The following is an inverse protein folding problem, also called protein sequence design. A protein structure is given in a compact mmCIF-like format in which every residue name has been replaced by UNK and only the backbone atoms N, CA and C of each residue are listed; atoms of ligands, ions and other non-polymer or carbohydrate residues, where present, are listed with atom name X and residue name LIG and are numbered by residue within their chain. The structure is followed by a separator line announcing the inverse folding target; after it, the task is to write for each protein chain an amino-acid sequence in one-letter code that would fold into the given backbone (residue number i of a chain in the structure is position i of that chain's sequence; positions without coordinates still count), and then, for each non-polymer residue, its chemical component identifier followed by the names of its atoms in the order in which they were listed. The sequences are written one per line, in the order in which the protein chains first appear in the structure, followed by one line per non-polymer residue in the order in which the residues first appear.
data_IF_393084895783
#
_entry.id   IF_393084895783
#
_cell.length_a   1.000
_cell.length_b   1.000
_cell.length_c   1.000
_cell.angle_alpha   90.00
_cell.angle_beta   90.00
_cell.angle_gamma   90.00
#
_symmetry.space_group_name_H-M   'P 1'
#
loop_
_entity.id
_entity.type
_entity.pdbx_description
1 polymer ?
#
# COMPACT_ATOMS: atom_id res chain seq x y z
N UNK A 1 -9.90 32.04 -11.65
CA UNK A 1 -11.19 31.70 -12.01
C UNK A 1 -10.65 30.02 -12.89
N UNK A 2 -10.27 29.15 -12.15
CA UNK A 2 -9.57 28.08 -12.40
C UNK A 2 -9.45 26.68 -11.63
N UNK A 3 -10.06 26.22 -11.26
CA UNK A 3 -9.69 25.40 -9.96
C UNK A 3 -10.23 23.93 -9.47
N UNK A 4 -11.10 23.44 -10.92
CA UNK A 4 -11.62 22.43 -11.28
C UNK A 4 -10.56 21.08 -12.25
N UNK A 5 -9.54 21.60 -12.42
CA UNK A 5 -8.72 20.09 -13.09
C UNK A 5 -7.92 19.97 -12.72
N UNK A 6 -7.61 20.43 -11.59
CA UNK A 6 -6.02 20.54 -10.66
C UNK A 6 -6.27 19.03 -9.72
N UNK A 7 -7.22 19.05 -8.84
CA UNK A 7 -8.04 18.10 -7.64
C UNK A 7 -8.15 16.81 -8.69
N UNK A 8 -9.01 16.34 -9.41
CA UNK A 8 -8.64 15.01 -9.73
C UNK A 8 -7.13 14.75 -10.25
N UNK A 9 -6.63 15.18 -10.61
CA UNK A 9 -4.82 15.19 -11.16
C UNK A 9 -4.15 14.55 -9.68
N UNK A 10 -4.13 16.02 -9.19
CA UNK A 10 -3.25 15.69 -7.57
C UNK A 10 -4.00 14.40 -6.61
N UNK A 11 -5.84 14.13 -6.76
CA UNK A 11 -5.89 12.74 -5.97
C UNK A 11 -5.61 11.86 -6.66
N UNK A 12 -5.50 11.41 -7.84
CA UNK A 12 -4.90 10.53 -9.23
C UNK A 12 -3.06 10.52 -8.41
N UNK A 13 -2.36 11.55 -8.73
CA UNK A 13 -1.02 11.41 -7.82
C UNK A 13 -0.90 10.85 -6.87
N UNK A 14 -1.43 10.84 -5.27
CA UNK A 14 -1.61 10.53 -4.67
C UNK A 14 -1.84 9.33 -4.14
N UNK A 15 -2.92 8.35 -4.98
CA UNK A 15 -3.34 7.19 -5.41
C UNK A 15 -2.31 6.62 -5.70
N UNK A 16 -1.37 6.88 -6.85
CA UNK A 16 -0.41 6.17 -7.72
C UNK A 16 1.09 6.23 -6.55
N UNK A 17 1.09 7.39 -5.83
CA UNK A 17 1.90 7.34 -4.99
C UNK A 17 1.95 6.21 -3.57
N UNK A 18 0.75 5.73 -2.92
CA UNK A 18 0.60 5.34 -2.56
C UNK A 18 0.79 3.25 -2.94
N UNK A 19 0.16 3.29 -4.51
CA UNK A 19 0.32 1.80 -4.87
C UNK A 19 1.60 1.82 -5.13
N UNK A 20 2.47 2.87 -5.23
CA UNK A 20 4.01 2.55 -5.58
C UNK A 20 4.48 2.20 -3.83
N UNK A 21 4.07 2.67 -2.91
CA UNK A 21 4.45 2.07 -1.69
C UNK A 21 4.13 1.00 -1.28
N UNK A 22 2.97 0.61 -1.55
CA UNK A 22 2.36 -0.78 -1.95
C UNK A 22 3.24 -1.94 -2.65
N UNK A 23 3.76 -1.80 -3.73
CA UNK A 23 4.32 -2.42 -4.73
C UNK A 23 5.71 -2.46 -3.85
N UNK A 24 6.48 -1.36 -3.14
CA UNK A 24 7.88 -1.61 -2.69
C UNK A 24 7.79 -2.26 -1.43
N UNK A 25 6.61 -2.14 -0.53
CA UNK A 25 6.75 -3.49 0.21
C UNK A 25 6.77 -4.74 -0.03
N UNK A 26 5.85 -5.23 -1.05
CA UNK A 26 5.48 -6.51 -2.35
C UNK A 26 6.86 -6.69 -2.62
N UNK A 27 7.41 -5.83 -3.32
CA UNK A 27 8.90 -6.34 -3.74
C UNK A 27 10.07 -6.58 -2.54
N UNK A 28 10.05 -5.72 -1.57
CA UNK A 28 10.55 -6.05 -0.21
C UNK A 28 10.52 -7.46 0.11
N UNK A 29 9.22 -7.51 0.30
CA UNK A 29 8.77 -9.12 0.90
C UNK A 29 9.20 -10.33 0.27
N UNK A 30 9.52 -10.16 -1.46
CA UNK A 30 9.63 -11.06 -2.19
C UNK A 30 10.91 -11.92 -2.15
N UNK A 31 11.82 -11.03 -1.67
CA UNK A 31 13.42 -11.24 -0.76
C UNK A 31 14.03 -10.84 -1.91
N UNK A 32 13.98 -9.59 -2.88
CA UNK A 32 14.92 -8.86 -2.99
C UNK A 32 16.11 -8.35 -2.31
N UNK A 33 17.45 -8.00 -2.94
CA UNK A 33 18.63 -7.78 -2.34
C UNK A 33 18.09 -6.61 -1.21
N UNK A 34 18.94 -6.62 -0.35
CA UNK A 34 18.65 -5.64 1.06
C UNK A 34 18.84 -4.32 1.27
N UNK A 35 19.81 -4.03 0.18
CA UNK A 35 20.41 -2.47 0.08
C UNK A 35 18.77 -1.91 -1.49
N UNK A 36 18.71 -2.97 -2.36
CA UNK A 36 17.44 -2.56 -3.07
C UNK A 36 16.60 -2.43 -2.43
N UNK A 37 16.34 -3.00 -1.66
CA UNK A 37 14.69 -2.76 -1.02
C UNK A 37 14.41 -1.86 -0.17
N UNK A 38 15.59 -1.58 0.75
CA UNK A 38 15.55 -0.34 1.88
C UNK A 38 15.75 0.75 0.64
N UNK A 39 16.47 0.85 -0.86
CA UNK A 39 15.71 1.92 -1.05
C UNK A 39 14.66 2.27 -1.90
N UNK A 40 13.93 1.26 -1.86
CA UNK A 40 12.85 1.16 -2.78
C UNK A 40 11.82 1.81 -1.90
N UNK A 41 11.90 1.31 -0.27
CA UNK A 41 11.08 1.97 0.18
C UNK A 41 11.08 3.22 0.76
N UNK A 42 12.50 3.44 0.62
CA UNK A 42 12.87 5.24 0.97
C UNK A 42 12.28 5.69 0.35
N UNK A 43 12.59 5.45 -1.48
CA UNK A 43 11.94 6.50 -2.73
C UNK A 43 10.24 6.29 -2.64
N UNK A 44 9.72 5.23 -2.07
CA UNK A 44 8.17 5.04 -2.55
C UNK A 44 7.46 5.67 -1.71
N UNK A 45 8.51 5.64 0.16
CA UNK A 45 7.46 7.18 1.08
C UNK A 45 8.44 8.49 1.12
N UNK A 46 9.38 8.94 0.49
CA UNK A 46 9.50 10.26 -0.51
C UNK A 46 8.18 10.45 -1.48
N UNK A 47 8.34 9.32 -2.41
CA UNK A 47 7.23 9.95 -2.99
C UNK A 47 5.81 9.97 -2.78
N UNK A 48 5.14 9.50 -1.29
CA UNK A 48 4.26 9.66 -0.48
C UNK A 48 4.29 11.24 -0.25
N UNK A 49 5.15 11.62 0.57
CA UNK A 49 5.74 13.05 1.25
C UNK A 49 5.57 14.08 -0.19
N UNK A 50 5.99 13.65 -1.26
CA UNK A 50 6.16 15.09 -1.95
C UNK A 50 4.57 15.61 -2.83
N UNK A 51 3.91 14.36 -2.94
CA UNK A 51 2.78 14.63 -3.28
C UNK A 51 1.11 14.72 -2.21
N UNK A 52 1.97 14.60 -0.92
CA UNK A 52 0.75 15.08 0.47
C UNK A 52 0.17 13.85 0.59
N UNK A 53 0.35 12.44 -0.12
CA UNK A 53 -0.68 11.32 0.34
C UNK A 53 -0.40 11.12 1.95
N UNK A 54 -1.49 10.89 2.60
CA UNK A 54 -2.15 10.27 3.13
C UNK A 54 -1.35 9.00 3.74
N UNK A 55 0.03 8.80 4.36
CA UNK A 55 0.03 7.49 4.72
C UNK A 55 -0.20 7.23 6.29
N UNK A 56 -0.83 6.44 6.66
CA UNK A 56 -0.95 6.48 7.94
C UNK A 56 0.51 6.63 8.74
N UNK A 57 0.26 6.80 9.83
CA UNK A 57 1.56 6.54 10.88
C UNK A 57 2.35 5.30 11.05
N UNK A 58 1.27 4.44 11.33
CA UNK A 58 1.72 2.56 11.60
C UNK A 58 2.16 2.78 10.32
N UNK A 59 1.62 2.45 9.10
CA UNK A 59 2.57 2.45 7.90
C UNK A 59 3.81 2.72 7.92
N UNK A 60 3.70 3.80 7.89
CA UNK A 60 5.39 4.68 8.32
C UNK A 60 6.19 3.67 8.68
N UNK A 61 5.97 4.20 10.07
CA UNK A 61 6.40 3.44 11.06
C UNK A 61 7.18 1.92 11.24
N UNK A 62 5.95 1.41 10.56
CA UNK A 62 6.35 -0.45 10.31
C UNK A 62 7.64 -0.24 8.54
N UNK A 63 7.34 0.28 7.87
CA UNK A 63 8.30 0.64 7.02
C UNK A 63 9.83 1.12 7.16
N UNK A 64 9.60 2.62 8.09
CA UNK A 64 10.73 2.58 8.39
C UNK A 64 11.60 2.03 9.39
N UNK A 65 11.33 1.17 10.68
CA UNK A 65 11.47 0.46 11.09
C UNK A 65 12.30 -1.27 10.23
N UNK A 66 11.03 -1.35 9.17
CA UNK A 66 11.83 -2.64 8.62
C UNK A 66 13.17 -2.12 7.50
N UNK A 67 13.16 -0.85 7.53
CA UNK A 67 14.50 -0.24 6.49
C UNK A 67 15.55 -0.60 7.25
N UNK A 68 15.52 -0.04 8.66
CA UNK A 68 16.49 -0.38 9.83
C UNK A 68 17.08 -1.62 9.53
N UNK A 69 15.90 -2.46 10.00
CA UNK A 69 16.09 -3.97 10.01
C UNK A 69 17.47 -4.59 8.89
N UNK A 70 16.65 -4.68 7.83
CA UNK A 70 17.26 -4.25 6.33
C UNK A 70 18.79 -4.14 6.69
N UNK A 71 18.72 -2.81 6.90
CA UNK A 71 20.53 -2.35 7.23
C UNK A 71 21.62 -3.14 7.96
N UNK A 72 20.64 -3.72 8.83
CA UNK A 72 21.97 -5.02 9.83
C UNK A 72 21.48 -6.59 9.51
N UNK A 73 21.07 -6.78 8.09
CA UNK A 73 20.50 -7.84 7.88
C UNK A 73 19.67 -8.81 8.83
N UNK A 74 18.22 -8.14 9.46
CA UNK A 74 17.80 -8.76 10.54
C UNK A 74 16.14 -8.79 9.64
N UNK A 75 16.48 -10.31 8.94
CA UNK A 75 15.87 -10.45 7.97
C UNK A 75 14.18 -10.77 8.26
N UNK A 76 14.03 -11.26 9.52
CA UNK A 76 13.03 -11.90 9.90
C UNK A 76 11.78 -10.59 10.73
N UNK A 77 12.64 -9.68 11.21
CA UNK A 77 12.42 -8.83 11.70
C UNK A 77 11.70 -7.80 10.58
N UNK A 78 12.37 -7.58 9.72
CA UNK A 78 11.86 -6.87 8.65
C UNK A 78 10.77 -7.19 7.87
N UNK A 79 10.92 -8.44 7.36
CA UNK A 79 9.70 -9.08 7.20
C UNK A 79 8.26 -9.37 7.91
N UNK A 80 8.47 -9.35 9.42
CA UNK A 80 7.40 -8.63 10.10
C UNK A 80 6.84 -7.64 9.85
N UNK A 81 7.66 -6.82 9.98
CA UNK A 81 6.89 -5.26 9.38
C UNK A 81 6.89 -5.34 8.19
N UNK A 82 7.12 -5.55 7.59
CA UNK A 82 6.50 -5.63 5.74
C UNK A 82 5.59 -6.64 6.07
N UNK A 83 5.34 -7.39 6.32
CA UNK A 83 4.00 -8.10 6.41
C UNK A 83 3.24 -7.17 7.43
N UNK A 84 3.03 -6.66 8.32
CA UNK A 84 2.16 -5.53 8.81
C UNK A 84 1.87 -4.46 8.12
N UNK A 85 2.76 -4.14 7.23
CA UNK A 85 2.66 -2.17 6.55
C UNK A 85 1.76 -2.98 5.35
N UNK A 86 2.17 -4.14 4.57
CA UNK A 86 1.12 -4.29 3.68
C UNK A 86 -0.30 -4.82 3.82
N UNK A 87 -0.53 -5.37 5.27
CA UNK A 87 -2.02 -5.71 5.78
C UNK A 87 -2.77 -4.24 5.97
N UNK A 88 -1.60 -3.46 6.68
CA UNK A 88 -2.10 -2.16 6.86
C UNK A 88 -3.01 -1.49 5.49
N UNK A 89 -1.96 -1.33 4.65
CA UNK A 89 -1.99 -0.33 2.81
C UNK A 89 -2.97 -1.08 2.21
N UNK A 90 -3.47 -2.78 2.53
CA UNK A 90 -4.52 -3.31 1.68
C UNK A 90 -6.09 -2.98 1.88
N UNK A 91 -6.11 -2.68 3.55
CA UNK A 91 -7.36 -1.85 3.96
C UNK A 91 -7.75 -1.18 3.77
N UNK A 92 -6.75 -0.49 3.32
CA UNK A 92 -7.30 1.33 2.64
C UNK A 92 -7.68 1.10 1.13
N UNK A 93 -7.13 0.07 0.94
CA UNK A 93 -7.64 -0.04 -1.11
C UNK A 93 -8.79 -0.67 -1.18
N UNK A 94 -9.37 -1.38 -0.03
CA UNK A 94 -10.79 -2.35 -0.16
C UNK A 94 -11.90 -1.86 0.06
N UNK A 95 -12.93 -1.34 -0.91
CA UNK A 95 -13.96 -1.44 -0.43
C UNK A 95 -14.49 -3.17 -1.12
N UNK A 96 -14.73 -3.77 -0.02
CA UNK A 96 -15.09 -4.69 0.35
C UNK A 96 -16.05 -5.02 -0.02
N UNK A 97 -16.70 -5.34 -1.58
CA UNK A 97 -17.96 -5.43 -2.19
C UNK A 97 -17.83 -7.08 -2.15
N UNK A 98 -18.78 -7.25 -0.67
CA UNK A 98 -19.31 -8.69 -0.18
C UNK A 98 -20.93 -8.73 -1.21
N UNK A 99 -20.77 -9.29 -2.09
CA UNK A 99 -21.74 -9.67 -2.72
C UNK A 99 -22.78 -10.06 -1.35
N UNK A 100 -23.86 -9.42 -1.61
CA UNK A 100 -24.84 -9.96 -0.83
C UNK A 100 -25.20 -11.17 -1.06
N UNK A 101 -25.15 -12.10 0.31
CA UNK A 101 -26.29 -13.22 0.33
C UNK A 101 -27.27 -13.49 -0.76
N UNK A 102 -27.46 -13.67 -1.95
CA UNK A 102 -28.60 -14.50 -2.46
C UNK A 102 -29.56 -14.98 -1.23
N UNK A 103 -30.72 -13.43 -1.31
CA UNK A 103 -32.45 -14.21 -0.77
C UNK A 103 -32.71 -15.54 -1.54
N UNK A 104 -33.86 -16.16 -0.67
CA UNK A 104 -34.18 -17.29 -1.59
C UNK A 104 -35.40 -16.94 -2.64
N UNK A 105 -35.22 -17.04 -3.56
CA UNK A 105 -36.15 -16.68 -4.80
C UNK A 105 -36.07 -16.39 -6.23
N UNK A 106 -33.91 -16.34 -6.09
CA UNK A 106 -33.28 -15.62 -7.21
C UNK A 106 -33.20 -16.98 -8.16
N UNK A 107 -33.52 -18.01 -8.13
CA UNK A 107 -33.98 -19.34 -8.83
C UNK A 107 -35.13 -19.16 -10.40
N UNK A 108 -34.30 -17.94 -11.30
CA UNK A 108 -35.37 -18.17 -12.25
C UNK A 108 -35.36 -19.42 -13.13
N UNK A 109 -36.35 -20.16 -12.86
CA UNK A 109 -36.19 -21.26 -14.02
C UNK A 109 -37.07 -21.22 -15.45
N UNK A 110 -36.06 -21.33 -16.40
CA UNK A 110 -36.12 -20.87 -17.61
C UNK A 110 -36.89 -21.67 -18.48
N UNK A 111 -38.15 -21.36 -18.82
CA UNK A 111 -39.13 -22.11 -20.02
C UNK A 111 -38.22 -22.84 -20.88
#
# INVERSE_FOLDING_TARGET
MATELDEPSSRQQRAIALEKLDNAVCTALAGIDEDEARRGLQEALAGCSAVHASVSPQVMGCVEAAGEHLRYGERMEARMLLTLAHRLLSRVSRPMAVPAPSTPGDVVLGR
#
